data_IF_529777477327
#
_entry.id   IF_529777477327
#
_cell.length_a   1.000
_cell.length_b   1.000
_cell.length_c   1.000
_cell.angle_alpha   90.00
_cell.angle_beta   90.00
_cell.angle_gamma   90.00
#
_symmetry.space_group_name_H-M   'P 1'
#
loop_
_entity.id
_entity.type
_entity.pdbx_description
1 polymer ?
#
# COMPACT_ATOMS: atom_id res chain seq x y z
N UNK A 1 23.28 -35.58 23.55
CA UNK A 1 23.88 -34.25 23.66
C UNK A 1 24.00 -33.43 22.37
N UNK A 2 25.01 -33.87 21.91
CA UNK A 2 25.42 -33.71 20.47
C UNK A 2 24.22 -33.10 19.50
N UNK A 3 23.28 -34.02 19.40
CA UNK A 3 21.88 -33.67 18.76
C UNK A 3 21.23 -32.45 19.11
N UNK A 4 21.03 -32.40 20.13
CA UNK A 4 20.32 -31.76 20.64
C UNK A 4 20.91 -29.95 20.74
N UNK A 5 22.41 -29.94 20.89
CA UNK A 5 23.25 -28.46 20.48
C UNK A 5 23.01 -27.97 18.90
N UNK A 6 22.94 -29.28 18.30
CA UNK A 6 23.10 -29.12 16.83
C UNK A 6 21.44 -28.35 16.15
N UNK A 7 20.04 -28.50 17.10
CA UNK A 7 19.34 -28.01 16.85
C UNK A 7 19.14 -27.13 17.79
N UNK A 8 19.76 -26.78 18.69
CA UNK A 8 19.70 -25.35 19.23
C UNK A 8 20.58 -24.26 18.47
N UNK A 9 21.25 -24.50 17.64
CA UNK A 9 22.35 -23.50 16.62
C UNK A 9 21.40 -23.21 15.53
N UNK A 10 20.92 -24.55 14.88
CA UNK A 10 19.94 -24.20 13.92
C UNK A 10 19.06 -23.15 14.47
N UNK A 11 18.13 -23.12 15.41
CA UNK A 11 16.88 -22.68 15.70
C UNK A 11 17.81 -21.20 15.89
N UNK A 12 18.89 -21.07 16.24
CA UNK A 12 19.66 -19.87 16.41
C UNK A 12 19.97 -18.99 15.83
N UNK A 13 20.17 -19.69 14.58
CA UNK A 13 20.83 -19.51 13.11
C UNK A 13 19.46 -18.95 12.49
N UNK A 14 18.38 -19.65 12.74
CA UNK A 14 16.92 -18.87 11.76
C UNK A 14 16.51 -17.97 12.36
N UNK A 15 16.61 -17.52 13.82
CA UNK A 15 16.65 -16.32 15.02
C UNK A 15 17.07 -14.78 14.62
N UNK A 16 18.19 -15.15 13.70
CA UNK A 16 19.05 -14.10 13.31
C UNK A 16 18.78 -13.60 12.04
N UNK A 17 18.31 -14.15 11.45
CA UNK A 17 17.71 -13.80 9.96
C UNK A 17 16.51 -13.08 10.12
N UNK A 18 15.86 -12.91 11.48
CA UNK A 18 14.61 -12.11 11.29
C UNK A 18 15.46 -10.84 11.26
N UNK A 19 15.36 -9.94 10.09
CA UNK A 19 15.47 -8.67 9.95
C UNK A 19 13.80 -8.36 10.55
N UNK A 20 14.29 -7.35 11.09
CA UNK A 20 12.27 -6.54 10.95
C UNK A 20 11.94 -5.78 9.85
N UNK A 21 11.24 -6.54 9.48
CA UNK A 21 10.05 -5.78 7.95
C UNK A 21 10.01 -4.59 8.25
N UNK A 22 10.69 -3.59 7.73
CA UNK A 22 10.77 -1.73 7.32
C UNK A 22 9.62 -2.23 6.25
N UNK A 23 8.67 -1.25 6.99
CA UNK A 23 7.59 -0.66 5.65
C UNK A 23 8.30 -0.12 4.63
N UNK A 24 8.14 -0.25 3.51
CA UNK A 24 9.20 -0.05 2.37
C UNK A 24 8.40 0.25 1.33
N UNK A 25 8.16 1.58 0.91
CA UNK A 25 7.64 2.01 -0.26
C UNK A 25 9.20 1.96 -1.28
N UNK A 26 8.81 0.95 -2.55
CA UNK A 26 9.61 0.45 -3.20
C UNK A 26 9.19 1.08 -4.88
N UNK A 27 10.10 2.24 -5.10
CA UNK A 27 9.56 2.93 -6.66
C UNK A 27 10.06 1.87 -7.77
N UNK A 28 8.87 1.89 -8.86
CA UNK A 28 9.25 0.42 -9.69
C UNK A 28 9.49 1.18 -10.91
N UNK A 29 9.32 2.20 -10.89
CA UNK A 29 9.86 3.38 -11.99
C UNK A 29 9.07 4.23 -12.62
N UNK A 30 8.88 4.95 -13.27
CA UNK A 30 8.34 5.92 -13.84
C UNK A 30 7.22 5.79 -15.08
N UNK A 31 5.97 5.90 -15.25
CA UNK A 31 5.21 5.24 -16.42
C UNK A 31 5.42 6.27 -17.83
N UNK A 32 4.86 6.64 -18.95
CA UNK A 32 5.22 6.97 -20.07
C UNK A 32 4.96 9.09 -19.95
N UNK A 33 4.33 8.93 -19.07
CA UNK A 33 4.22 10.67 -18.31
C UNK A 33 5.12 10.90 -17.49
N UNK A 34 6.16 10.23 -16.84
CA UNK A 34 6.97 10.77 -16.06
C UNK A 34 6.38 10.33 -14.85
N UNK A 35 5.44 9.99 -14.47
CA UNK A 35 4.69 9.50 -12.88
C UNK A 35 5.58 8.38 -12.52
N UNK A 36 5.47 8.77 -11.04
CA UNK A 36 6.37 7.20 -10.43
C UNK A 36 5.23 6.15 -9.91
N UNK A 37 5.30 4.81 -9.97
CA UNK A 37 4.67 3.78 -9.74
C UNK A 37 5.16 3.00 -8.19
N UNK A 38 4.77 3.82 -6.86
CA UNK A 38 5.82 3.46 -6.15
C UNK A 38 4.60 1.98 -5.12
N UNK A 39 5.54 1.00 -5.09
CA UNK A 39 4.43 -0.12 -4.38
C UNK A 39 5.08 -0.43 -2.79
N UNK A 40 3.81 0.01 -1.76
CA UNK A 40 3.97 -0.20 -0.46
C UNK A 40 2.96 -1.91 -0.55
N UNK A 41 4.11 -2.10 0.49
CA UNK A 41 4.26 -3.95 0.72
C UNK A 41 3.29 -4.55 2.15
N UNK A 42 3.36 -3.23 2.78
CA UNK A 42 2.64 -3.21 3.65
C UNK A 42 1.22 -3.24 3.88
N UNK A 43 0.90 -2.57 2.45
CA UNK A 43 -1.20 -2.71 2.50
C UNK A 43 -0.87 -3.65 1.32
N UNK A 44 -0.12 -3.87 0.43
CA UNK A 44 -0.22 -4.43 -1.21
C UNK A 44 -1.01 -3.59 -2.23
N UNK A 45 -0.33 -2.25 -1.81
CA UNK A 45 -0.88 -1.37 -2.68
C UNK A 45 -0.32 -0.93 -3.99
N UNK A 46 -0.22 -0.01 -4.82
CA UNK A 46 1.00 0.76 -5.59
C UNK A 46 0.11 1.96 -5.91
N UNK A 47 0.54 3.16 -5.61
CA UNK A 47 0.50 4.73 -5.43
C UNK A 47 0.92 5.01 -6.36
N UNK A 48 -0.11 5.63 -7.37
CA UNK A 48 0.76 6.65 -8.73
C UNK A 48 0.93 7.92 -8.01
N UNK A 49 2.44 8.19 -8.28
CA UNK A 49 2.81 9.58 -7.77
C UNK A 49 2.91 10.39 -8.85
N UNK A 50 1.33 11.14 -8.38
CA UNK A 50 0.30 12.47 -9.30
C UNK A 50 -0.59 12.74 -8.12
N UNK A 51 -0.45 14.36 -8.09
CA UNK A 51 -1.65 15.17 -7.45
C UNK A 51 -2.33 15.61 -8.54
N UNK A 52 -3.72 14.75 -8.60
CA UNK A 52 -5.00 15.26 -9.76
C UNK A 52 -5.41 16.57 -9.04
N UNK A 53 -5.87 17.62 -10.26
CA UNK A 53 -6.12 18.81 -9.41
C UNK A 53 -7.88 18.93 -8.94
N UNK A 54 -7.58 19.85 -7.98
CA UNK A 54 -8.97 19.49 -7.11
C UNK A 54 -10.49 19.64 -7.70
N UNK A 55 -10.86 19.01 -6.94
CA UNK A 55 -12.46 18.66 -7.54
C UNK A 55 -13.60 17.99 -6.68
N UNK A 56 -14.53 18.19 -7.15
CA UNK A 56 -15.57 17.78 -5.96
C UNK A 56 -15.05 15.93 -6.11
N UNK A 57 -15.50 15.50 -5.12
CA UNK A 57 -15.68 13.59 -4.61
C UNK A 57 -16.19 12.76 -5.89
N UNK A 58 -17.34 13.28 -6.29
CA UNK A 58 -17.38 12.56 -7.69
C UNK A 58 -16.86 12.76 -8.89
N UNK A 59 -16.19 13.76 -8.90
CA UNK A 59 -15.28 13.34 -10.30
C UNK A 59 -14.10 13.34 -9.84
N UNK A 60 -13.17 12.90 -8.93
CA UNK A 60 -12.07 12.68 -8.33
C UNK A 60 -12.44 10.70 -8.38
N UNK A 61 -13.70 10.72 -7.94
CA UNK A 61 -13.74 9.08 -7.89
C UNK A 61 -14.08 9.19 -9.51
N UNK A 62 -14.76 9.51 -10.40
CA UNK A 62 -14.50 9.40 -11.87
C UNK A 62 -13.32 9.37 -12.77
N UNK A 63 -12.24 10.26 -12.17
CA UNK A 63 -11.00 10.28 -12.34
C UNK A 63 -10.24 9.23 -12.48
N UNK A 64 -9.96 8.83 -10.74
CA UNK A 64 -9.84 7.72 -10.63
C UNK A 64 -9.75 6.17 -11.45
N UNK A 65 -11.32 6.23 -11.29
CA UNK A 65 -12.26 5.35 -12.20
C UNK A 65 -11.76 4.82 -13.77
N UNK A 66 -11.67 6.28 -14.25
CA UNK A 66 -11.36 6.37 -16.00
C UNK A 66 -9.69 6.46 -16.32
N UNK A 67 -8.62 6.21 -14.98
CA UNK A 67 -7.52 6.08 -14.95
C UNK A 67 -7.16 5.02 -15.80
N UNK A 68 -5.99 5.51 -16.60
CA UNK A 68 -5.21 4.12 -17.56
C UNK A 68 -3.57 4.82 -17.36
N UNK A 69 -2.93 3.72 -16.70
CA UNK A 69 -1.37 4.10 -16.58
C UNK A 69 -0.65 2.76 -17.75
N UNK A 70 -0.14 2.70 -18.52
CA UNK A 70 0.92 2.34 -18.98
C UNK A 70 2.01 2.35 -18.58
N UNK A 71 2.63 1.45 -17.96
CA UNK A 71 3.75 0.74 -17.43
C UNK A 71 4.46 -0.19 -18.07
N UNK A 72 5.62 0.11 -18.70
CA UNK A 72 6.69 -1.26 -19.31
C UNK A 72 6.03 -1.64 -20.65
N UNK A 73 4.30 -1.31 -21.04
CA UNK A 73 3.76 -1.77 -22.15
C UNK A 73 2.78 -2.41 -21.83
N UNK A 74 2.64 -2.74 -20.05
CA UNK A 74 1.17 -2.93 -19.23
C UNK A 74 0.16 -1.82 -18.77
N UNK A 75 -0.80 -2.10 -19.91
CA UNK A 75 -1.83 -1.13 -19.04
C UNK A 75 -2.67 -1.54 -17.69
N UNK A 76 -2.54 -0.62 -17.24
CA UNK A 76 -3.31 -0.73 -15.49
C UNK A 76 -4.47 0.20 -15.13
N UNK A 77 -5.91 0.08 -15.03
CA UNK A 77 -6.92 0.57 -15.31
C UNK A 77 -7.85 0.50 -14.26
N UNK A 78 -7.10 -0.37 -12.81
CA UNK A 78 -8.07 -0.57 -12.21
C UNK A 78 -7.46 0.08 -10.97
N UNK A 79 -7.28 1.20 -11.09
CA UNK A 79 -7.16 2.52 -10.10
C UNK A 79 -8.36 3.01 -9.52
N UNK A 80 -8.00 3.26 -8.05
CA UNK A 80 -8.99 4.39 -7.23
C UNK A 80 -8.82 5.02 -6.39
N UNK A 81 -9.63 5.93 -5.83
CA UNK A 81 -9.10 6.77 -4.51
C UNK A 81 -8.56 5.94 -3.37
N UNK A 82 -7.82 6.40 -2.50
CA UNK A 82 -7.66 6.02 -1.34
C UNK A 82 -8.58 5.53 -0.34
N UNK A 83 -8.69 4.74 0.53
CA UNK A 83 -9.68 4.52 1.32
C UNK A 83 -9.46 4.81 2.52
N UNK A 84 -10.78 4.97 3.51
CA UNK A 84 -10.52 5.06 5.06
C UNK A 84 -11.51 4.02 5.58
N UNK A 85 -11.49 3.50 6.62
CA UNK A 85 -12.25 3.15 7.49
C UNK A 85 -13.53 3.72 7.76
N UNK A 86 -14.97 3.28 7.36
CA UNK A 86 -15.71 4.51 7.78
C UNK A 86 -16.51 4.41 9.24
N UNK A 87 -16.72 5.40 9.65
CA UNK A 87 -17.86 4.96 10.79
C UNK A 87 -18.45 5.99 11.43
N UNK A 88 -19.00 6.29 12.87
CA UNK A 88 -19.16 7.80 13.41
C UNK A 88 -18.19 8.86 13.03
N UNK A 89 -18.54 10.29 13.42
CA UNK A 89 -18.05 11.15 13.69
C UNK A 89 -17.52 11.16 15.15
N UNK A 90 -16.18 10.35 15.63
CA UNK A 90 -15.31 10.65 16.87
C UNK A 90 -14.34 11.14 17.00
N UNK A 91 -14.47 12.05 17.41
CA UNK A 91 -12.82 13.12 17.82
C UNK A 91 -11.73 12.27 18.12
N UNK A 92 -10.17 12.74 18.32
CA UNK A 92 -9.49 12.17 19.02
C UNK A 92 -8.40 12.30 18.43
N UNK A 93 -7.16 12.08 19.17
CA UNK A 93 -5.58 12.31 18.57
C UNK A 93 -4.92 11.31 18.65
N UNK A 94 -5.13 10.10 19.80
CA UNK A 94 -4.52 8.81 19.66
C UNK A 94 -4.22 8.03 18.64
N UNK A 95 -5.38 8.29 17.84
CA UNK A 95 -5.33 7.51 16.44
C UNK A 95 -6.24 6.18 16.57
N UNK A 96 -7.02 6.33 17.58
CA UNK A 96 -7.66 5.22 18.01
C UNK A 96 -9.38 5.49 17.27
N UNK A 97 -9.58 6.84 16.89
CA UNK A 97 -10.70 7.28 16.48
C UNK A 97 -11.19 7.50 14.89
N UNK A 98 -12.05 7.85 14.87
CA UNK A 98 -12.18 8.03 13.15
C UNK A 98 -11.65 8.85 12.31
N UNK A 99 -11.99 10.36 13.08
CA UNK A 99 -12.06 11.71 13.28
C UNK A 99 -10.50 11.87 13.78
N UNK A 100 -9.89 13.21 13.64
CA UNK A 100 -8.60 13.78 13.75
C UNK A 100 -7.01 13.31 12.95
N UNK A 101 -6.37 12.93 14.44
CA UNK A 101 -5.04 13.00 14.12
C UNK A 101 -4.20 11.33 14.70
N UNK A 102 -3.29 10.98 14.08
CA UNK A 102 -2.48 9.86 14.53
C UNK A 102 -3.07 8.60 13.80
N UNK A 103 -4.16 8.77 13.31
CA UNK A 103 -5.14 7.64 12.69
C UNK A 103 -4.45 7.28 11.55
N UNK A 104 -3.84 5.97 11.68
CA UNK A 104 -3.43 4.97 10.42
C UNK A 104 -3.80 4.06 9.75
N UNK A 105 -5.16 4.12 10.25
CA UNK A 105 -5.80 2.70 10.03
C UNK A 105 -6.56 2.98 8.02
N UNK A 106 -6.27 4.27 7.33
CA UNK A 106 -6.39 4.59 6.20
C UNK A 106 -5.37 4.46 5.12
N UNK A 107 -5.60 4.50 3.93
CA UNK A 107 -4.15 4.48 3.47
C UNK A 107 -3.37 5.67 3.52
N UNK A 108 -4.66 6.47 3.10
CA UNK A 108 -3.74 8.23 3.76
C UNK A 108 -2.91 8.07 4.99
N UNK A 109 -3.70 7.66 6.17
CA UNK A 109 -3.07 7.66 7.31
C UNK A 109 -1.24 7.17 7.38
N UNK A 110 -1.74 5.70 7.41
CA UNK A 110 -0.95 4.50 7.20
C UNK A 110 0.42 5.67 6.02
N UNK A 111 0.14 5.84 4.86
CA UNK A 111 1.50 6.11 4.02
C UNK A 111 1.96 7.41 4.47
N UNK A 112 1.16 8.85 5.74
CA UNK A 112 1.03 9.93 6.15
C UNK A 112 2.26 9.54 7.36
N UNK A 113 1.79 8.39 8.33
CA UNK A 113 2.43 8.36 10.01
C UNK A 113 3.17 7.23 9.60
N UNK A 114 3.30 6.22 8.86
CA UNK A 114 3.89 4.87 9.27
C UNK A 114 5.26 5.01 8.10
N UNK A 115 4.65 5.10 7.14
CA UNK A 115 5.56 4.79 5.34
C UNK A 115 6.36 6.05 6.03
N UNK A 116 6.13 6.83 5.64
CA UNK A 116 6.89 8.58 5.53
C UNK A 116 7.43 9.02 6.61
N UNK A 117 6.53 8.47 7.77
CA UNK A 117 7.40 9.09 9.42
C UNK A 117 6.79 10.33 9.74
N UNK A 118 5.83 10.90 8.95
CA UNK A 118 5.65 12.67 9.11
C UNK A 118 4.63 12.30 10.82
N UNK A 119 4.80 13.62 10.99
CA UNK A 119 4.06 14.26 12.64
C UNK A 119 3.12 14.60 12.03
N UNK A 120 1.91 14.76 12.87
CA UNK A 120 0.62 15.46 12.74
C UNK A 120 0.99 16.81 13.38
N UNK A 121 -0.29 17.56 13.24
CA UNK A 121 -0.43 18.73 14.09
C UNK A 121 -0.51 18.96 15.43
N UNK A 122 -1.21 17.68 15.87
CA UNK A 122 -1.35 17.50 17.53
C UNK A 122 -0.36 15.73 17.64
N UNK A 123 0.17 15.56 18.50
CA UNK A 123 0.60 14.42 19.80
C UNK A 123 -0.46 13.18 19.97
N UNK A 124 0.07 12.19 20.41
CA UNK A 124 -1.40 10.95 20.50
C UNK A 124 -1.83 11.55 21.74
N UNK A 125 -1.49 12.56 22.99
CA UNK A 125 -1.99 12.93 23.94
C UNK A 125 -2.53 14.51 23.54
N UNK A 126 -2.68 15.05 22.41
CA UNK A 126 -3.09 16.28 22.17
C UNK A 126 -2.95 17.40 21.71
N UNK A 127 -1.46 17.49 22.64
CA UNK A 127 -0.31 18.52 22.58
C UNK A 127 -0.65 18.90 21.14
N UNK A 128 -0.11 20.60 20.82
CA UNK A 128 -0.23 21.06 19.57
C UNK A 128 1.97 20.72 19.23
N UNK A 129 2.16 20.57 18.22
CA UNK A 129 3.14 20.19 17.50
C UNK A 129 3.41 20.55 16.25
N UNK A 130 4.59 21.02 15.90
CA UNK A 130 5.09 21.42 14.19
C UNK A 130 5.01 19.96 13.45
N UNK A 131 3.79 20.49 12.71
CA UNK A 131 3.62 18.76 11.93
C UNK A 131 3.28 18.70 10.41
N UNK A 132 2.91 17.97 9.38
CA UNK A 132 2.39 18.28 8.12
C UNK A 132 3.59 17.34 7.47
N UNK A 133 3.21 17.60 6.40
CA UNK A 133 3.77 16.72 5.29
C UNK A 133 5.61 17.35 4.82
N UNK A 134 6.53 16.99 6.03
CA UNK A 134 7.84 17.39 6.08
C UNK A 134 8.42 16.26 5.03
N UNK A 135 8.28 15.27 5.27
CA UNK A 135 9.28 14.18 4.79
C UNK A 135 8.28 13.01 3.40
N UNK A 136 8.58 13.09 2.63
CA UNK A 136 7.46 12.25 1.46
C UNK A 136 8.53 11.62 0.73
N UNK A 137 9.30 10.84 1.40
CA UNK A 137 10.23 9.78 1.27
C UNK A 137 10.65 9.45 -0.98
N UNK A 138 10.07 8.45 -1.26
CA UNK A 138 10.15 8.08 -2.52
C UNK A 138 8.65 9.08 -3.70
N UNK A 139 8.04 9.92 -3.22
CA UNK A 139 7.25 10.49 -3.73
C UNK A 139 7.72 12.10 -4.21
N UNK A 140 7.35 12.70 -5.40
CA UNK A 140 7.89 13.48 -6.50
C UNK A 140 7.01 14.54 -6.11
N UNK A 141 5.89 14.53 -6.62
CA UNK A 141 4.54 14.95 -6.88
C UNK A 141 3.57 14.96 -5.42
N UNK A 142 3.71 14.01 -4.44
CA UNK A 142 2.74 14.39 -3.41
C UNK A 142 2.90 15.49 -2.80
N UNK A 143 2.07 16.30 -2.71
CA UNK A 143 1.90 17.72 -2.09
C UNK A 143 1.28 17.68 -0.84
N UNK A 144 1.76 18.99 0.30
CA UNK A 144 0.79 19.56 1.25
C UNK A 144 -0.61 19.79 1.19
N UNK A 145 -1.59 19.07 0.47
CA UNK A 145 -2.88 19.31 0.11
C UNK A 145 -4.08 18.54 0.90
N UNK A 146 -5.08 18.88 0.60
CA UNK A 146 -6.32 17.92 1.28
C UNK A 146 -6.69 17.13 0.00
N UNK A 147 -6.33 15.46 -0.01
CA UNK A 147 -7.33 14.89 -0.37
C UNK A 147 -8.42 13.90 -0.55
N UNK A 148 -9.17 13.71 -1.46
CA UNK A 148 -10.51 12.97 -0.85
C UNK A 148 -9.92 11.23 -0.82
N UNK A 149 -10.69 10.93 0.24
CA UNK A 149 -10.75 9.36 0.18
C UNK A 149 -11.74 8.87 -0.73
N UNK A 150 -11.58 7.72 -1.31
CA UNK A 150 -13.28 7.08 -2.50
C UNK A 150 -13.68 6.38 -1.88
N UNK A 151 -14.07 6.73 -0.07
CA UNK A 151 -14.56 6.22 1.33
C UNK A 151 -16.16 7.10 1.29
N UNK A 152 -16.99 7.13 1.06
CA UNK A 152 -18.55 7.83 1.44
C UNK A 152 -18.73 7.61 3.08
N UNK A 153 -19.00 8.68 3.78
CA UNK A 153 -19.54 8.94 5.11
C UNK A 153 -21.07 8.51 5.34
N UNK A 154 -21.36 6.86 5.83
CA UNK A 154 -22.44 6.08 5.60
C UNK A 154 -23.10 6.27 7.12
N UNK A 155 -21.90 6.44 7.61
CA UNK A 155 -22.24 6.24 9.44
C UNK A 155 -22.84 7.62 10.16
N UNK A 156 -23.01 8.85 9.42
CA UNK A 156 -23.71 9.87 10.14
C UNK A 156 -25.27 10.00 8.99
N UNK A 157 -26.11 10.34 9.37
CA UNK A 157 -27.38 10.32 8.76
C UNK A 157 -27.36 11.35 7.68
N UNK A 158 -26.56 12.20 7.28
CA UNK A 158 -26.03 12.64 5.94
C UNK A 158 -25.63 12.12 5.25
N UNK A 159 -25.95 11.35 4.27
CA UNK A 159 -25.44 10.63 3.00
C UNK A 159 -24.17 11.20 2.15
N UNK A 160 -24.51 12.51 2.07
CA UNK A 160 -23.55 13.54 1.34
C UNK A 160 -22.14 13.61 1.57
N UNK A 161 -22.04 13.29 2.25
CA UNK A 161 -20.05 13.07 3.23
C UNK A 161 -19.52 12.18 2.33
N UNK A 162 -18.15 12.71 2.64
CA UNK A 162 -17.29 11.64 1.97
C UNK A 162 -16.01 11.80 2.74
N UNK A 163 -14.92 10.75 3.04
CA UNK A 163 -13.72 11.31 3.99
C UNK A 163 -12.85 12.04 2.74
N UNK A 164 -12.04 12.32 3.65
CA UNK A 164 -10.56 13.36 3.08
C UNK A 164 -9.59 13.37 3.88
N UNK A 165 -8.27 13.07 3.81
CA UNK A 165 -7.14 13.57 4.67
C UNK A 165 -6.24 14.74 4.18
N UNK A 166 -6.01 15.21 5.18
CA UNK A 166 -4.95 16.72 5.03
C UNK A 166 -3.37 16.27 5.22
N UNK A 167 -2.79 16.05 4.39
CA UNK A 167 -1.38 16.09 4.54
C UNK A 167 -0.36 17.19 4.67
N UNK A 168 -1.54 18.41 4.97
CA UNK A 168 -1.21 20.00 5.30
C UNK A 168 -0.91 19.89 7.44
N UNK A 169 -2.07 18.57 7.63
CA UNK A 169 -2.31 18.51 9.00
C UNK A 169 -2.07 17.02 9.49
N UNK A 170 -1.57 16.21 8.81
CA UNK A 170 -1.55 15.07 9.15
C UNK A 170 -3.27 14.29 9.89
N UNK A 171 -4.46 14.84 9.34
CA UNK A 171 -5.51 14.86 9.82
C UNK A 171 -6.54 13.83 9.06
N UNK A 172 -7.83 13.53 9.10
CA UNK A 172 -8.71 13.07 8.53
C UNK A 172 -9.99 13.05 9.03
N UNK A 173 -10.92 13.43 8.53
CA UNK A 173 -12.70 13.53 8.66
C UNK A 173 -13.42 13.62 7.18
N UNK A 174 -14.62 13.56 7.80
CA UNK A 174 -15.37 13.87 6.43
C UNK A 174 -15.97 15.17 5.68
N UNK A 175 -15.94 15.39 5.10
CA UNK A 175 -16.78 16.89 4.58
C UNK A 175 -17.73 16.18 3.29
N UNK A 176 -18.83 17.53 3.14
CA UNK A 176 -19.51 17.25 2.08
C UNK A 176 -18.66 16.93 0.70
N UNK A 177 -19.46 16.22 -0.19
CA UNK A 177 -18.77 15.82 -1.47
C UNK A 177 -18.27 16.94 -2.40
N UNK A 178 -19.57 17.98 -1.83
CA UNK A 178 -19.23 19.24 -2.71
C UNK A 178 -17.91 20.09 -2.64
N UNK A 179 -17.04 19.95 -1.55
CA UNK A 179 -16.13 20.10 -1.33
C UNK A 179 -14.94 20.28 -2.39
N UNK A 180 -14.44 20.84 -2.19
CA UNK A 180 -12.73 20.88 -3.58
C UNK A 180 -11.65 20.33 -2.78
N UNK A 181 -11.37 19.02 -2.94
CA UNK A 181 -9.85 18.73 -2.89
C UNK A 181 -9.07 17.95 -3.99
N UNK A 182 -8.03 17.17 -3.63
CA UNK A 182 -7.04 17.03 -4.75
C UNK A 182 -7.36 15.42 -4.78
N UNK A 183 -6.72 14.78 -6.01
CA UNK A 183 -7.18 13.13 -6.06
C UNK A 183 -5.47 12.59 -5.52
N UNK A 184 -5.15 12.06 -5.29
CA UNK A 184 -4.53 10.80 -5.25
C UNK A 184 -4.90 9.43 -5.95
N UNK A 185 -3.93 8.45 -6.37
CA UNK A 185 -4.61 7.39 -7.08
C UNK A 185 -3.84 6.06 -6.37
N UNK A 186 -4.37 5.06 -6.54
CA UNK A 186 -4.14 3.69 -5.48
C UNK A 186 -4.53 2.87 -6.63
N UNK A 187 -4.03 1.21 -6.62
CA UNK A 187 -4.44 0.24 -7.36
C UNK A 187 -3.88 -1.18 -6.14
N UNK A 188 -4.57 -1.82 -6.06
CA UNK A 188 -4.12 -3.27 -5.44
C UNK A 188 -2.91 -4.05 -6.25
N UNK A 189 -2.32 -4.33 -5.16
CA UNK A 189 -0.85 -5.54 -5.57
C UNK A 189 0.17 -4.51 -6.26
N UNK A 190 1.12 -4.79 -6.44
CA UNK A 190 2.38 -4.51 -7.45
C UNK A 190 1.99 -4.73 -8.96
N UNK A 191 2.59 -3.67 -9.55
CA UNK A 191 2.57 -3.22 -10.91
C UNK A 191 3.97 -3.96 -11.68
N UNK A 192 5.00 -4.80 -10.61
CA UNK A 192 5.85 -5.32 -11.65
C UNK A 192 5.56 -6.82 -11.20
N UNK A 193 3.92 -7.37 -10.31
CA UNK A 193 4.67 -8.52 -10.89
C UNK A 193 3.84 -8.81 -11.88
N UNK A 194 4.85 -9.31 -12.92
CA UNK A 194 4.37 -10.40 -13.73
C UNK A 194 3.85 -11.27 -13.76
N UNK A 195 2.95 -11.78 -14.38
CA UNK A 195 2.20 -13.83 -14.25
C UNK A 195 3.95 -14.05 -14.48
N UNK A 196 4.27 -14.50 -13.57
CA UNK A 196 5.43 -15.49 -12.89
C UNK A 196 4.64 -16.59 -13.91
N UNK A 197 5.69 -16.83 -15.01
CA UNK A 197 5.42 -18.20 -15.81
C UNK A 197 5.67 -19.46 -14.44
N UNK A 198 4.66 -19.85 -14.23
CA UNK A 198 5.18 -21.18 -13.08
C UNK A 198 6.50 -21.65 -13.17
N UNK A 199 7.21 -21.42 -12.29
CA UNK A 199 8.46 -21.95 -12.61
C UNK A 199 8.92 -23.08 -13.31
N UNK A 200 9.62 -23.12 -14.21
CA UNK A 200 10.23 -24.51 -14.57
C UNK A 200 10.67 -25.23 -13.83
N UNK A 201 11.04 -25.27 -12.55
CA UNK A 201 11.65 -26.13 -11.79
C UNK A 201 10.77 -26.88 -11.21
N UNK A 202 8.97 -27.13 -11.70
CA UNK A 202 8.19 -27.95 -11.37
C UNK A 202 7.96 -29.29 -12.33
N UNK A 203 8.45 -28.11 -13.64
CA UNK A 203 8.36 -29.04 -15.23
C UNK A 203 9.83 -29.97 -14.83
N UNK A 204 10.96 -29.45 -14.51
CA UNK A 204 12.42 -29.64 -14.47
C UNK A 204 12.20 -30.81 -13.26
N UNK A 205 12.06 -30.48 -12.39
CA UNK A 205 11.17 -31.62 -11.37
C UNK A 205 10.64 -32.93 -11.26
N UNK A 206 9.55 -32.59 -12.06
CA UNK A 206 8.84 -33.34 -12.98
C UNK A 206 9.48 -34.67 -13.97
N UNK A 207 10.80 -33.74 -14.59
CA UNK A 207 11.38 -34.15 -15.91
C UNK A 207 12.35 -35.22 -15.58
N UNK A 208 13.21 -34.43 -14.52
CA UNK A 208 14.12 -35.13 -13.14
C UNK A 208 13.59 -36.76 -12.55
N UNK A 209 12.14 -36.46 -12.37
CA UNK A 209 12.12 -37.59 -11.48
C UNK A 209 11.18 -38.44 -12.63
N UNK A 210 10.88 -38.19 -13.55
CA UNK A 210 10.62 -39.18 -15.05
C UNK A 210 11.62 -39.85 -15.29
N UNK A 211 12.74 -39.37 -15.55
CA UNK A 211 13.94 -40.11 -15.80
C UNK A 211 14.51 -40.65 -14.70
N UNK A 212 14.32 -40.63 -13.66
CA UNK A 212 15.13 -41.58 -12.59
C UNK A 212 14.36 -42.51 -12.55
N UNK A 213 12.76 -42.86 -12.86
CA UNK A 213 11.89 -43.68 -12.98
C UNK A 213 12.54 -44.70 -14.20
N UNK A 214 12.56 -44.05 -15.14
CA UNK A 214 13.12 -44.88 -16.26
C UNK A 214 14.46 -45.63 -16.26
N UNK A 215 15.36 -45.09 -15.81
CA UNK A 215 16.79 -45.77 -15.79
C UNK A 215 16.03 -46.58 -14.50
N UNK A 216 15.87 -46.13 -13.59
CA UNK A 216 15.60 -47.44 -12.41
C UNK A 216 15.12 -48.47 -13.16
N UNK A 217 14.47 -48.78 -14.09
CA UNK A 217 12.74 -49.89 -14.44
C UNK A 217 14.00 -50.26 -16.03
N UNK A 218 14.96 -49.14 -16.10
CA UNK A 218 15.67 -50.23 -17.00
C UNK A 218 16.97 -51.09 -16.65
N UNK A 219 16.71 -50.74 -15.62
CA UNK A 219 18.02 -51.55 -14.90
C UNK A 219 17.82 -52.99 -14.30
N UNK A 220 16.57 -52.97 -14.04
CA UNK A 220 15.94 -53.61 -13.05
C UNK A 220 15.45 -55.15 -14.28
N UNK A 221 15.28 -54.63 -15.71
CA UNK A 221 15.34 -55.62 -16.38
C UNK A 221 16.78 -56.35 -17.32
N UNK A 222 18.20 -56.03 -16.80
CA UNK A 222 18.94 -56.55 -17.10
C UNK A 222 20.04 -57.26 -16.07
N UNK A 223 19.25 -57.66 -14.63
CA UNK A 223 19.36 -58.43 -13.85
C UNK A 223 18.55 -59.60 -14.50
#
# INVERSE_FOLDING_TARGET
MKRILFLLMAALAVCVLATPAHATLINRGTDTLGNRLIYDDDLDITWYDYTHSAGNWTSQVAWADTLSVDFGGDIFNDWRLPTTVDGPYVFGYDGTTTVGYNITTSEMGHLFYTELGNDGDYDTSGNSQAGGLTKTGVFQHLNSYVYWSGTENLADTNTDLAWYFSFRHGSQYPNYKTGNYYGLAVRSGDVAAAPVPEPATIVLLGIGLAGMGVYGARRRRHR
#
